data_IF_741759107639
#
_entry.id   IF_741759107639
#
_cell.length_a   1.000
_cell.length_b   1.000
_cell.length_c   1.000
_cell.angle_alpha   90.00
_cell.angle_beta   90.00
_cell.angle_gamma   90.00
#
_symmetry.space_group_name_H-M   'P 1'
#
loop_
_entity.id
_entity.type
_entity.pdbx_description
1 polymer ?
#
# COMPACT_ATOMS: atom_id res chain seq x y z
N UNK A 1 -10.32 -17.77 11.58
CA UNK A 1 -11.00 -16.33 11.24
C UNK A 1 -11.21 -16.51 9.54
N UNK A 2 -10.07 -16.39 8.88
CA UNK A 2 -9.99 -16.51 7.43
C UNK A 2 -10.47 -17.69 6.97
N UNK A 3 -10.90 -18.72 7.00
CA UNK A 3 -11.72 -20.09 6.40
C UNK A 3 -13.30 -19.64 7.13
N UNK A 4 -13.85 -18.94 8.10
CA UNK A 4 -15.01 -18.86 8.56
C UNK A 4 -15.70 -17.52 8.32
N UNK A 5 -15.04 -17.11 7.74
CA UNK A 5 -15.00 -14.92 7.32
C UNK A 5 -14.97 -14.52 5.62
N UNK A 6 -13.49 -15.35 4.85
CA UNK A 6 -13.22 -14.55 3.45
C UNK A 6 -13.97 -15.47 2.56
N UNK A 7 -14.86 -13.98 2.07
CA UNK A 7 -15.08 -15.19 0.42
C UNK A 7 -14.31 -14.36 -0.46
N UNK A 8 -14.11 -15.18 -1.33
CA UNK A 8 -13.63 -15.28 -2.37
C UNK A 8 -13.82 -14.41 -3.61
N UNK A 9 -15.33 -14.20 -3.96
CA UNK A 9 -16.04 -13.47 -4.70
C UNK A 9 -15.41 -11.90 -4.96
N UNK A 10 -15.23 -11.41 -6.24
CA UNK A 10 -15.11 -9.75 -6.15
C UNK A 10 -15.67 -8.69 -5.79
N UNK A 11 -16.93 -8.89 -5.90
CA UNK A 11 -18.10 -8.66 -5.08
C UNK A 11 -18.04 -8.30 -3.80
N UNK A 12 -17.64 -9.39 -3.04
CA UNK A 12 -18.25 -9.88 -1.60
C UNK A 12 -17.61 -8.38 -0.79
N UNK A 13 -18.58 -8.00 0.52
CA UNK A 13 -18.99 -7.21 1.38
C UNK A 13 -18.01 -7.56 2.67
N UNK A 14 -17.37 -8.80 2.59
CA UNK A 14 -16.12 -9.16 3.85
C UNK A 14 -15.31 -10.26 3.04
N UNK A 15 -14.19 -9.20 2.75
CA UNK A 15 -12.28 -9.97 2.62
C UNK A 15 -11.37 -10.25 3.07
N UNK A 16 -11.36 -10.71 4.23
CA UNK A 16 -10.13 -10.81 4.97
C UNK A 16 -8.88 -10.74 4.07
N UNK A 17 -7.52 -10.40 5.03
CA UNK A 17 -6.06 -9.97 4.27
C UNK A 17 -5.02 -9.95 5.64
N UNK A 18 -4.06 -10.76 5.44
CA UNK A 18 -3.05 -10.53 6.38
C UNK A 18 -2.69 -9.25 6.60
N UNK A 19 -2.27 -8.51 7.25
CA UNK A 19 -1.88 -7.37 7.77
C UNK A 19 -0.92 -7.15 9.29
N UNK A 20 0.22 -7.75 9.10
CA UNK A 20 1.49 -7.07 10.50
C UNK A 20 1.73 -5.46 9.91
N UNK A 21 1.86 -5.47 11.31
CA UNK A 21 1.68 -3.84 10.99
C UNK A 21 2.46 -2.63 10.01
N UNK A 22 3.93 -2.87 10.36
CA UNK A 22 4.79 -2.40 9.55
C UNK A 22 6.88 -3.06 9.54
N UNK A 23 7.40 -3.68 8.86
CA UNK A 23 8.58 -3.88 8.55
C UNK A 23 9.81 -3.98 9.90
N UNK A 24 8.89 -2.37 10.61
CA UNK A 24 10.14 -1.70 11.81
C UNK A 24 9.54 -3.16 13.13
N UNK A 25 8.17 -3.48 12.83
CA UNK A 25 7.71 -4.01 14.31
C UNK A 25 7.08 -5.69 13.91
N UNK A 26 8.00 -5.95 13.39
CA UNK A 26 7.84 -7.70 13.02
C UNK A 26 9.15 -8.07 12.83
N UNK A 27 9.56 -9.40 12.63
CA UNK A 27 10.25 -10.14 12.38
C UNK A 27 10.49 -10.63 11.02
N UNK A 28 11.65 -10.64 10.05
CA UNK A 28 12.10 -10.64 8.85
C UNK A 28 11.14 -11.84 8.51
N UNK A 29 11.29 -13.17 9.25
CA UNK A 29 11.03 -14.62 9.58
C UNK A 29 9.37 -14.58 9.34
N UNK A 30 8.86 -13.50 10.27
CA UNK A 30 7.12 -13.75 10.61
C UNK A 30 6.57 -12.99 9.34
N UNK A 31 7.24 -12.04 8.25
CA UNK A 31 7.44 -11.09 6.91
C UNK A 31 6.77 -12.79 6.09
N UNK A 32 7.81 -13.53 5.46
CA UNK A 32 7.92 -14.61 4.57
C UNK A 32 7.06 -15.81 4.99
N UNK A 33 6.87 -16.08 6.32
CA UNK A 33 5.67 -16.65 6.41
C UNK A 33 4.46 -16.45 6.16
N UNK A 34 3.89 -14.75 6.51
CA UNK A 34 2.76 -14.34 6.39
C UNK A 34 2.53 -14.30 4.81
N UNK A 35 3.87 -13.97 3.89
CA UNK A 35 3.26 -14.04 2.61
C UNK A 35 3.31 -15.44 1.96
N UNK A 36 3.95 -16.78 2.67
CA UNK A 36 3.34 -17.91 2.34
C UNK A 36 2.23 -18.33 2.87
N UNK A 37 1.83 -17.62 3.95
CA UNK A 37 0.20 -18.18 4.66
C UNK A 37 -0.84 -17.47 3.48
N UNK A 38 -0.66 -16.27 3.35
CA UNK A 38 -1.82 -14.89 2.46
C UNK A 38 -1.66 -15.94 1.30
N UNK A 39 -0.65 -16.52 0.64
CA UNK A 39 -0.65 -17.13 -0.51
C UNK A 39 -1.67 -18.60 -0.51
N UNK A 40 -1.19 -19.61 0.21
CA UNK A 40 -1.92 -20.95 0.36
C UNK A 40 -3.40 -20.72 0.94
N UNK A 41 -4.16 -19.33 1.81
CA UNK A 41 -4.90 -19.15 1.93
C UNK A 41 -5.74 -18.21 0.64
N UNK A 42 -4.77 -18.09 -0.16
CA UNK A 42 -5.49 -17.39 -1.19
C UNK A 42 -5.96 -15.86 -1.06
N UNK A 43 -5.52 -15.15 0.23
CA UNK A 43 -6.24 -14.26 0.95
C UNK A 43 -5.01 -12.81 0.29
N UNK A 44 -5.37 -11.40 0.63
CA UNK A 44 -4.48 -10.54 0.50
C UNK A 44 -3.56 -10.25 1.30
N UNK A 45 -2.40 -9.34 0.83
CA UNK A 45 -1.49 -9.12 1.94
C UNK A 45 -1.56 -7.17 2.08
N UNK A 46 -1.48 -6.79 3.07
CA UNK A 46 -1.39 -4.90 3.50
C UNK A 46 -0.21 -4.47 4.82
N UNK A 47 0.98 -4.29 4.50
CA UNK A 47 1.62 -3.17 5.55
C UNK A 47 1.29 -2.08 4.90
N UNK A 48 2.29 -1.31 6.07
CA UNK A 48 2.81 0.52 5.99
C UNK A 48 4.46 0.07 5.48
N UNK A 49 4.89 0.84 4.24
CA UNK A 49 6.15 0.70 3.73
C UNK A 49 6.44 1.99 2.89
N UNK A 50 7.83 2.26 3.03
CA UNK A 50 8.24 3.94 2.85
C UNK A 50 7.54 4.85 3.34
N UNK A 51 6.94 5.02 4.56
CA UNK A 51 6.22 5.94 4.92
C UNK A 51 7.03 7.31 5.07
N UNK A 52 8.26 7.38 5.58
CA UNK A 52 9.20 8.57 6.14
C UNK A 52 10.56 8.10 6.03
N UNK A 53 11.37 8.98 6.06
CA UNK A 53 12.73 8.93 6.03
C UNK A 53 13.52 7.99 7.20
N UNK A 54 13.00 7.63 8.09
CA UNK A 54 13.49 7.13 9.28
C UNK A 54 13.04 5.64 8.79
N UNK A 55 11.97 5.08 8.31
CA UNK A 55 12.08 3.88 7.57
C UNK A 55 13.07 3.71 6.36
N UNK A 56 13.54 4.02 5.77
CA UNK A 56 14.30 4.06 4.92
C UNK A 56 15.86 3.78 5.40
N UNK A 57 16.21 4.68 6.23
CA UNK A 57 17.62 4.62 7.43
C UNK A 57 17.17 2.86 7.98
N UNK A 58 16.18 2.87 8.55
CA UNK A 58 16.08 1.43 9.39
C UNK A 58 16.41 0.26 8.89
N UNK A 59 15.60 0.33 7.84
CA UNK A 59 15.64 -0.67 6.33
C UNK A 59 16.94 -1.06 5.78
N UNK A 60 17.62 0.06 5.58
CA UNK A 60 19.06 0.22 5.28
C UNK A 60 19.94 -0.30 6.78
N UNK A 61 19.82 0.18 7.82
CA UNK A 61 20.78 -0.15 8.83
C UNK A 61 20.48 -1.67 9.31
N UNK A 62 19.07 -2.17 9.25
CA UNK A 62 18.85 -3.48 9.63
C UNK A 62 18.81 -4.07 9.09
N UNK A 63 18.62 -4.19 7.51
CA UNK A 63 18.39 -5.30 6.35
C UNK A 63 19.60 -5.39 5.28
N UNK A 64 20.61 -3.76 5.28
CA UNK A 64 21.40 -3.46 4.24
C UNK A 64 20.18 -3.18 2.87
N UNK A 65 19.40 -3.32 3.18
CA UNK A 65 18.90 -3.38 1.65
C UNK A 65 17.74 -1.86 2.05
N UNK A 66 17.46 -1.22 0.78
CA UNK A 66 16.10 -0.36 0.81
C UNK A 66 14.50 -0.94 0.91
N UNK A 67 13.82 -0.01 1.58
CA UNK A 67 12.15 -0.97 1.50
C UNK A 67 12.09 -1.10 0.87
N UNK A 68 12.14 -0.95 -0.73
CA UNK A 68 11.53 -1.96 -1.28
C UNK A 68 12.24 -3.08 -1.68
N UNK A 69 13.62 -3.19 -1.93
CA UNK A 69 14.59 -3.93 -2.10
C UNK A 69 13.96 -5.37 -0.75
N UNK A 70 13.35 -5.00 0.45
CA UNK A 70 13.57 -5.73 1.50
C UNK A 70 11.92 -6.55 1.22
N UNK A 71 10.80 -5.82 0.49
CA UNK A 71 9.63 -6.05 0.32
C UNK A 71 9.74 -7.36 -0.59
N UNK A 72 10.41 -7.00 -1.84
CA UNK A 72 10.88 -7.96 -3.20
C UNK A 72 11.47 -9.31 -1.92
N UNK A 73 12.39 -8.99 -1.38
CA UNK A 73 13.78 -10.31 -0.89
C UNK A 73 11.91 -11.07 0.04
N UNK A 74 11.43 -10.56 0.83
CA UNK A 74 10.62 -11.59 1.87
C UNK A 74 9.10 -11.91 1.15
N UNK A 75 9.32 -11.38 -0.07
CA UNK A 75 8.05 -11.83 -1.24
C UNK A 75 6.48 -11.28 -0.92
N UNK A 76 6.44 -9.69 -0.71
CA UNK A 76 5.98 -8.55 -0.31
C UNK A 76 5.64 -8.09 -1.23
N UNK A 77 5.57 -8.58 -2.57
CA UNK A 77 5.00 -7.97 -3.87
C UNK A 77 4.78 -9.03 -4.73
N UNK A 78 3.15 -8.49 -5.45
CA UNK A 78 2.43 -9.20 -6.42
C UNK A 78 0.64 -8.75 -6.53
N UNK A 79 0.47 -9.48 -7.48
CA UNK A 79 -1.16 -8.36 -7.42
C UNK A 79 -2.40 -8.74 -6.21
N UNK A 80 -1.80 -9.59 -5.36
CA UNK A 80 -2.26 -10.14 -4.01
C UNK A 80 -1.67 -8.64 -2.94
N UNK A 81 -0.87 -7.89 -3.23
CA UNK A 81 -0.19 -6.94 -1.88
C UNK A 81 -0.93 -5.27 -2.24
N UNK A 82 -1.10 -4.64 -1.39
CA UNK A 82 -1.23 -3.60 -1.31
C UNK A 82 -0.20 -2.77 0.16
N UNK A 83 0.54 -1.61 -0.44
CA UNK A 83 1.07 -1.15 0.92
C UNK A 83 0.67 0.42 0.83
N UNK A 84 0.78 0.67 2.24
CA UNK A 84 0.28 1.87 2.39
C UNK A 84 1.30 2.87 2.43
N UNK A 85 0.77 4.29 2.18
CA UNK A 85 1.74 5.13 2.05
C UNK A 85 2.50 5.50 0.94
N UNK A 86 4.03 4.42 0.84
CA UNK A 86 4.74 4.86 0.19
C UNK A 86 5.59 6.26 -0.43
N UNK A 87 5.83 6.70 0.65
CA UNK A 87 6.02 8.53 0.45
C UNK A 87 7.85 8.66 -0.04
N UNK A 88 8.20 7.54 0.55
CA UNK A 88 9.65 7.29 0.19
C UNK A 88 10.06 6.79 -0.82
N UNK A 89 8.97 6.02 -1.99
CA UNK A 89 9.55 4.77 -2.87
C UNK A 89 10.11 5.33 -3.82
N UNK A 90 11.42 4.90 -4.24
CA UNK A 90 12.34 4.76 -4.94
C UNK A 90 11.80 4.18 -6.18
N UNK A 91 12.88 4.58 -7.21
CA UNK A 91 12.51 4.73 -8.95
C UNK A 91 12.78 3.13 -8.97
N UNK A 92 13.47 2.17 -8.54
CA UNK A 92 13.44 0.86 -8.93
C UNK A 92 12.67 0.27 -8.15
N UNK A 93 11.95 0.82 -7.16
CA UNK A 93 10.92 0.37 -6.30
C UNK A 93 9.58 0.99 -7.09
N UNK A 94 9.01 1.98 -7.97
CA UNK A 94 8.30 2.31 -8.46
C UNK A 94 7.79 1.01 -9.41
N UNK A 95 9.21 1.00 -10.39
CA UNK A 95 9.24 0.10 -11.33
C UNK A 95 9.26 -1.36 -10.96
N UNK A 96 9.37 -1.68 -9.96
CA UNK A 96 9.12 -3.13 -9.10
C UNK A 96 7.24 -3.18 -8.83
N UNK A 97 7.01 -2.47 -8.14
CA UNK A 97 5.59 -2.11 -7.74
C UNK A 97 4.44 -2.43 -9.21
N UNK A 98 4.72 -1.70 -10.25
CA UNK A 98 4.05 -1.72 -11.90
C UNK A 98 4.24 -2.71 -12.40
N UNK A 99 5.68 -3.30 -12.22
CA UNK A 99 5.86 -4.75 -12.67
C UNK A 99 5.40 -6.04 -12.36
N UNK A 100 5.20 -6.02 -10.69
CA UNK A 100 4.60 -7.34 -10.15
C UNK A 100 2.89 -6.90 -9.75
N UNK A 101 2.62 -5.88 -10.09
CA UNK A 101 0.80 -5.29 -9.80
C UNK A 101 0.74 -4.70 -8.73
N UNK A 102 1.47 -4.77 -7.86
CA UNK A 102 1.42 -4.27 -6.34
C UNK A 102 0.89 -3.04 -6.52
N UNK A 103 0.08 -2.68 -5.39
CA UNK A 103 -0.85 -1.92 -5.32
C UNK A 103 -0.10 -0.97 -4.32
N UNK A 104 -0.96 0.21 -4.67
CA UNK A 104 -0.25 1.49 -3.24
C UNK A 104 -1.64 2.11 -2.74
N UNK A 105 -1.73 2.05 -1.18
CA UNK A 105 -2.79 2.85 -0.90
C UNK A 105 -2.29 4.59 -0.03
N UNK A 106 -2.45 5.79 -1.10
CA UNK A 106 -2.02 6.79 -0.66
C UNK A 106 -3.13 7.38 0.10
N UNK A 107 -2.26 7.41 0.88
CA UNK A 107 -2.51 8.22 2.36
C UNK A 107 -2.76 9.93 2.84
N UNK A 108 -2.80 11.05 1.89
CA UNK A 108 -2.54 12.14 1.53
C UNK A 108 -3.08 13.14 2.50
N UNK A 109 -3.19 12.63 3.50
CA UNK A 109 -4.18 13.37 4.85
C UNK A 109 -3.52 13.01 5.94
N UNK A 110 -2.74 11.75 6.39
CA UNK A 110 -1.82 11.55 6.99
C UNK A 110 -0.30 12.18 7.06
N UNK A 111 -0.44 11.55 5.90
CA UNK A 111 1.18 11.99 5.11
C UNK A 111 2.04 13.09 5.19
N UNK A 112 0.35 13.89 5.40
CA UNK A 112 0.86 15.52 5.38
C UNK A 112 0.81 16.08 7.09
N UNK A 113 -0.10 15.40 7.69
CA UNK A 113 -0.13 15.51 8.79
C UNK A 113 1.06 15.01 10.07
N UNK A 114 1.62 14.08 9.54
CA UNK A 114 2.89 13.47 10.53
C UNK A 114 4.13 13.72 9.97
N UNK A 115 4.02 14.80 9.01
CA UNK A 115 5.17 14.98 8.28
C UNK A 115 5.79 14.46 7.08
N UNK A 116 5.46 13.01 7.10
CA UNK A 116 6.03 11.99 6.19
C UNK A 116 6.49 12.84 4.70
N UNK A 117 5.79 13.35 3.97
CA UNK A 117 6.45 13.85 2.64
C UNK A 117 5.27 13.87 1.89
N UNK A 118 5.42 14.17 0.38
CA UNK A 118 4.54 13.80 -0.41
C UNK A 118 5.03 12.73 -1.66
N UNK A 119 3.78 11.66 -1.68
CA UNK A 119 4.02 10.61 -1.97
C UNK A 119 4.42 10.51 -3.53
N UNK A 120 5.00 10.32 -4.13
CA UNK A 120 5.41 10.42 -6.04
C UNK A 120 4.20 9.66 -6.54
N UNK A 121 3.01 10.08 -6.70
CA UNK A 121 1.70 9.37 -7.04
C UNK A 121 1.80 9.21 -8.25
N UNK A 122 2.02 10.91 -9.15
CA UNK A 122 2.18 10.77 -10.10
C UNK A 122 2.85 9.93 -10.93
N UNK A 123 4.36 9.94 -10.33
CA UNK A 123 5.16 8.85 -11.15
C UNK A 123 4.74 7.47 -11.10
N UNK A 124 4.01 6.93 -9.99
CA UNK A 124 3.59 5.80 -9.50
C UNK A 124 2.66 5.39 -10.83
N UNK A 125 1.61 6.40 -11.22
CA UNK A 125 0.83 6.33 -12.39
C UNK A 125 1.22 6.37 -13.60
N UNK A 126 2.01 6.79 -13.67
CA UNK A 126 2.66 7.03 -14.98
C UNK A 126 3.59 5.71 -15.51
N UNK A 127 4.00 4.86 -14.30
CA UNK A 127 4.47 3.92 -14.53
C UNK A 127 3.86 2.67 -14.79
N UNK A 128 2.71 2.76 -14.20
CA UNK A 128 0.99 1.88 -14.30
C UNK A 128 0.92 1.34 -13.23
N UNK A 129 2.00 1.74 -12.31
CA UNK A 129 1.28 1.22 -10.65
C UNK A 129 -0.18 1.51 -10.26
N UNK A 130 -0.77 0.69 -9.55
CA UNK A 130 -2.31 0.70 -9.16
C UNK A 130 -2.35 1.35 -7.65
N UNK A 131 -2.50 2.17 -7.45
CA UNK A 131 -2.75 3.58 -6.95
C UNK A 131 -4.34 3.25 -6.20
N UNK A 132 -4.98 3.66 -5.29
CA UNK A 132 -6.18 4.07 -4.24
C UNK A 132 -5.83 5.08 -3.36
N UNK A 133 -6.77 4.80 -2.97
CA UNK A 133 -7.05 6.38 -2.27
C UNK A 133 -6.95 5.70 -0.94
N UNK A 134 -6.50 5.90 0.56
CA UNK A 134 -6.91 5.40 2.03
C UNK A 134 -6.88 6.50 2.73
N UNK A 135 -7.77 6.55 3.71
CA UNK A 135 -7.61 7.77 5.05
C UNK A 135 -7.11 7.15 5.97
N UNK A 136 -6.14 6.43 6.20
CA UNK A 136 -5.30 6.20 7.57
C UNK A 136 -6.08 5.78 8.96
N UNK A 137 -5.79 5.34 10.18
CA UNK A 137 -6.55 5.25 11.11
C UNK A 137 -6.69 6.56 11.72
N UNK A 138 -7.82 7.26 12.15
CA UNK A 138 -8.23 7.80 13.02
C UNK A 138 -7.41 8.12 14.37
N UNK A 139 -6.67 9.09 14.56
CA UNK A 139 -6.19 9.43 15.92
C UNK A 139 -7.33 10.35 16.57
N UNK A 140 -7.76 10.20 17.87
CA UNK A 140 -8.17 10.89 18.83
C UNK A 140 -9.10 12.05 18.39
N UNK A 141 -7.95 13.09 17.09
CA UNK A 141 -8.28 14.18 16.75
C UNK A 141 -8.24 14.42 15.26
N UNK A 142 -9.11 13.10 14.57
CA UNK A 142 -8.82 13.21 13.01
C UNK A 142 -10.08 12.60 12.74
N UNK A 143 -10.82 13.33 11.85
CA UNK A 143 -12.11 12.53 11.04
C UNK A 143 -11.71 11.87 10.09
N UNK A 144 -12.30 10.44 9.81
CA UNK A 144 -12.23 9.87 8.75
C UNK A 144 -12.62 9.73 7.84
N UNK A 145 -12.34 10.94 7.35
CA UNK A 145 -12.76 11.56 6.31
C UNK A 145 -12.14 11.84 5.13
N UNK A 146 -11.17 11.91 3.95
CA UNK A 146 -10.55 11.98 2.80
C UNK A 146 -11.22 13.73 2.20
N UNK A 147 -12.87 14.09 2.73
CA UNK A 147 -13.23 15.53 2.29
C UNK A 147 -13.25 16.91 2.71
N UNK A 148 -12.54 16.90 3.90
CA UNK A 148 -13.19 17.64 5.21
C UNK A 148 -12.47 18.98 4.87
N UNK A 149 -11.47 19.38 4.07
CA UNK A 149 -10.57 20.60 3.97
C UNK A 149 -10.86 20.92 2.71
N UNK A 150 -11.34 22.50 1.92
CA UNK A 150 -12.10 22.87 1.15
C UNK A 150 -10.91 22.90 -0.08
N UNK A 151 -9.62 22.66 0.32
CA UNK A 151 -8.45 22.69 -1.49
C UNK A 151 -8.57 21.21 -1.67
N UNK A 152 -9.08 19.82 -1.29
CA UNK A 152 -8.84 18.81 -1.70
C UNK A 152 -10.17 18.59 -3.04
N UNK A 153 -9.62 19.70 -4.31
CA UNK A 153 -10.60 18.95 -4.82
C UNK A 153 -9.95 18.51 -6.16
N UNK A 154 -9.28 16.96 -5.80
CA UNK A 154 -8.92 16.52 -6.48
C UNK A 154 -9.44 15.59 -7.34
N UNK A 155 -9.16 16.43 -9.08
CA UNK A 155 -9.96 15.99 -10.34
C UNK A 155 -11.33 15.28 -10.30
N UNK A 156 -12.19 16.26 -10.58
CA UNK A 156 -13.66 15.66 -10.95
C UNK A 156 -14.05 15.97 -12.66
N UNK A 157 -12.72 15.98 -12.91
CA UNK A 157 -12.96 16.08 -15.14
C UNK A 157 -11.78 15.10 -15.59
N UNK A 158 -12.42 13.86 -16.05
CA UNK A 158 -11.49 13.15 -17.37
C UNK A 158 -11.98 12.15 -17.54
N UNK A 159 -12.88 11.14 -16.76
CA UNK A 159 -13.14 9.71 -17.43
C UNK A 159 -14.58 9.77 -17.92
N UNK A 160 -15.25 10.78 -18.63
CA UNK A 160 -15.94 10.87 -19.85
C UNK A 160 -15.48 9.59 -21.33
N UNK A 161 -15.18 8.52 -21.12
CA UNK A 161 -14.87 8.16 -22.51
C UNK A 161 -15.55 6.49 -22.17
N UNK A 162 -16.72 6.15 -22.94
CA UNK A 162 -16.81 4.77 -22.70
C UNK A 162 -16.03 3.90 -23.55
N UNK A 163 -15.80 2.79 -23.40
CA UNK A 163 -15.27 2.04 -24.21
C UNK A 163 -16.55 1.01 -24.75
N UNK A 164 -17.45 1.17 -25.97
CA UNK A 164 -18.57 0.26 -26.35
C UNK A 164 -18.29 -1.38 -26.21
N UNK A 165 -18.51 -2.23 -24.98
CA UNK A 165 -18.37 -3.59 -25.45
C UNK A 165 -19.92 -3.77 -26.02
N UNK A 166 -19.60 -4.76 -27.71
CA UNK A 166 -19.92 -5.52 -28.86
C UNK A 166 -19.97 -3.79 -29.62
#
# INVERSE_FOLDING_TARGET
MVEAHHDHRPDAMVRVALAPCSPFTVTTDLMREAATMARSLKVGLHTHTAENWKDVAFSKERYGMTPTEFTEDVGWVGDDVWHAHCVHLDEPGIALFARTGTGVAHCPCSNMRLASGIAPVRKMLDAGVKVGLGVDGSAPTTPATCWTRPGWRCCRRGCGNRIPVT
#
